data_IF_018252814722
#
_entry.id   IF_018252814722
#
_cell.length_a   1.000
_cell.length_b   1.000
_cell.length_c   1.000
_cell.angle_alpha   90.00
_cell.angle_beta   90.00
_cell.angle_gamma   90.00
#
_symmetry.space_group_name_H-M   'P 1'
#
loop_
_entity.id
_entity.type
_entity.pdbx_description
1 polymer ?
#
# COMPACT_ATOMS: atom_id res chain seq x y z
N UNK A 1 -7.46 13.61 -14.67
CA UNK A 1 -7.32 11.95 -14.84
C UNK A 1 -5.77 12.24 -14.39
N UNK A 2 -4.85 12.30 -15.21
CA UNK A 2 -3.60 12.19 -14.63
C UNK A 2 -3.35 13.22 -13.40
N UNK A 3 -3.47 14.13 -13.15
CA UNK A 3 -3.38 14.92 -12.01
C UNK A 3 -3.54 13.83 -10.71
N UNK A 4 -4.95 13.46 -10.80
CA UNK A 4 -5.13 12.04 -9.15
C UNK A 4 -4.48 11.23 -9.19
N UNK A 5 -3.71 10.79 -10.70
CA UNK A 5 -2.59 9.46 -10.22
C UNK A 5 -1.69 9.64 -9.90
N UNK A 6 -1.14 11.50 -10.34
CA UNK A 6 0.30 11.69 -9.85
C UNK A 6 -0.03 11.64 -8.29
N UNK A 7 -0.82 12.31 -7.82
CA UNK A 7 -1.07 12.56 -5.92
C UNK A 7 -0.98 11.13 -5.71
N UNK A 8 -2.01 9.97 -6.25
CA UNK A 8 -1.62 8.87 -5.69
C UNK A 8 -0.95 8.16 -5.25
N UNK A 9 0.31 8.11 -6.81
CA UNK A 9 1.66 7.75 -6.54
C UNK A 9 2.29 8.35 -5.32
N UNK A 10 2.76 9.59 -5.35
CA UNK A 10 2.94 10.28 -4.53
C UNK A 10 2.63 9.93 -3.01
N UNK A 11 1.37 9.86 -2.66
CA UNK A 11 0.66 8.89 -1.57
C UNK A 11 1.52 7.83 -1.32
N UNK A 12 1.64 7.00 -2.02
CA UNK A 12 2.18 6.12 -1.90
C UNK A 12 3.66 5.87 -1.53
N UNK A 13 4.52 7.16 -2.31
CA UNK A 13 5.67 6.92 -1.79
C UNK A 13 5.75 7.33 -0.29
N UNK A 14 4.67 8.13 0.03
CA UNK A 14 5.09 8.41 1.28
C UNK A 14 4.61 8.09 2.69
N UNK A 15 3.42 7.00 2.35
CA UNK A 15 2.74 5.99 3.19
C UNK A 15 3.76 4.47 3.48
N UNK A 16 4.48 4.01 2.24
CA UNK A 16 5.35 3.31 2.98
C UNK A 16 5.76 3.04 4.52
N UNK A 17 5.27 2.15 5.15
CA UNK A 17 6.11 2.30 6.59
C UNK A 17 7.73 1.57 6.34
N UNK A 18 8.24 3.08 7.15
CA UNK A 18 9.52 2.96 6.72
C UNK A 18 11.06 2.07 7.81
N UNK A 19 9.91 0.92 8.43
CA UNK A 19 10.43 -0.03 9.57
C UNK A 19 10.43 -0.86 8.67
N UNK A 20 9.15 -1.82 8.38
CA UNK A 20 8.93 -3.08 7.85
C UNK A 20 8.95 -2.60 6.44
N UNK A 21 8.92 -1.61 5.54
CA UNK A 21 8.79 -1.97 4.32
C UNK A 21 7.04 -2.11 3.46
N UNK A 22 6.81 -2.68 4.24
CA UNK A 22 4.70 -2.45 3.79
C UNK A 22 3.57 -1.27 3.49
N UNK A 23 3.03 -1.76 2.84
CA UNK A 23 1.77 -0.50 3.04
C UNK A 23 0.69 -1.26 4.38
N UNK A 24 0.56 -0.46 5.08
CA UNK A 24 -0.84 -0.79 5.85
C UNK A 24 -2.10 -1.10 5.36
N UNK A 25 -2.64 -2.19 5.84
CA UNK A 25 -3.95 -2.52 5.06
C UNK A 25 -5.43 -2.18 6.35
N UNK A 26 -6.32 -1.83 6.15
CA UNK A 26 -7.27 -1.36 7.03
C UNK A 26 -8.63 -2.18 6.44
N UNK A 27 -9.38 -3.19 7.21
CA UNK A 27 -10.64 -3.49 6.66
C UNK A 27 -11.86 -2.57 6.84
N UNK A 28 -12.49 -2.66 6.31
CA UNK A 28 -14.17 -1.81 6.57
C UNK A 28 -15.05 -2.86 7.01
N UNK A 29 -14.82 -3.66 7.42
CA UNK A 29 -15.90 -5.08 7.66
C UNK A 29 -15.96 -5.20 9.03
N UNK A 30 -14.63 -4.62 9.52
CA UNK A 30 -14.38 -5.43 10.91
C UNK A 30 -12.90 -4.80 10.91
N UNK A 31 -12.55 -4.16 12.60
CA UNK A 31 -11.15 -3.40 12.89
C UNK A 31 -10.68 -5.16 13.13
N UNK A 32 -9.59 -5.01 12.77
CA UNK A 32 -8.37 -6.19 12.84
C UNK A 32 -6.97 -5.99 13.53
N UNK A 33 -6.42 -6.85 14.22
CA UNK A 33 -5.13 -6.40 14.48
C UNK A 33 -3.94 -6.35 13.79
N UNK A 34 -3.28 -5.20 13.16
CA UNK A 34 -2.45 -4.96 12.19
C UNK A 34 -1.27 -6.11 12.64
N UNK A 35 -1.18 -6.66 13.56
CA UNK A 35 0.21 -7.81 13.93
C UNK A 35 -0.49 -9.43 14.04
N UNK A 36 -1.74 -9.20 13.88
CA UNK A 36 -2.04 -10.71 13.38
C UNK A 36 -1.52 -11.29 12.37
N UNK A 37 -1.93 -12.39 12.34
CA UNK A 37 -1.49 -13.12 10.72
C UNK A 37 -2.71 -12.50 9.62
N UNK A 38 -3.44 -12.65 10.17
CA UNK A 38 -4.93 -11.88 9.02
C UNK A 38 -4.89 -10.51 8.56
N UNK A 39 -3.78 -9.94 9.29
CA UNK A 39 -3.35 -8.26 9.51
C UNK A 39 -2.46 -8.29 8.69
N UNK A 40 -1.62 -9.22 8.88
CA UNK A 40 0.01 -9.49 7.84
C UNK A 40 -0.53 -10.00 6.56
N UNK A 41 -1.39 -10.82 6.17
CA UNK A 41 -1.77 -11.00 5.24
C UNK A 41 -2.59 -10.07 4.53
N UNK A 42 -2.69 -9.16 4.56
CA UNK A 42 -4.19 -7.82 3.92
C UNK A 42 -2.75 -6.73 4.03
N UNK A 43 -1.86 -6.92 4.32
CA UNK A 43 -1.10 -6.08 4.15
C UNK A 43 0.60 -6.47 3.11
N UNK A 44 0.18 -7.70 3.06
CA UNK A 44 1.10 -8.14 2.12
C UNK A 44 0.27 -7.77 0.79
N UNK A 45 -0.54 -8.28 0.55
CA UNK A 45 -1.75 -7.62 -0.77
C UNK A 45 -1.48 -6.67 -1.12
N UNK A 46 -1.38 -5.14 0.20
CA UNK A 46 -1.69 -3.90 -0.17
C UNK A 46 -0.29 -3.70 -0.34
N UNK A 47 1.08 -4.15 -0.27
CA UNK A 47 2.43 -4.13 -0.69
C UNK A 47 2.21 -4.34 -1.82
N UNK A 48 1.82 -5.42 -2.58
CA UNK A 48 1.91 -6.36 -3.65
C UNK A 48 1.43 -5.30 -4.58
N UNK A 49 0.27 -4.26 -4.29
CA UNK A 49 -0.20 -3.86 -4.73
C UNK A 49 0.30 -2.13 -5.19
N UNK A 50 0.70 -1.74 -3.91
CA UNK A 50 1.53 -0.95 -4.44
C UNK A 50 3.16 -0.48 -4.88
N UNK A 51 3.40 -1.50 -4.65
CA UNK A 51 4.80 -2.20 -5.48
C UNK A 51 4.58 -2.32 -7.13
N UNK A 52 3.75 -2.67 -7.68
CA UNK A 52 3.18 -3.22 -8.58
C UNK A 52 3.18 -1.51 -9.22
N UNK A 53 1.99 -0.41 -8.63
CA UNK A 53 1.87 0.95 -9.49
C UNK A 53 3.28 1.32 -9.29
N UNK A 54 3.53 1.56 -8.36
CA UNK A 54 4.95 2.50 -8.25
C UNK A 54 5.90 1.52 -9.48
N UNK A 55 6.06 0.57 -9.56
CA UNK A 55 7.05 0.00 -10.54
C UNK A 55 6.85 0.26 -12.10
N UNK A 56 5.45 0.30 -12.63
CA UNK A 56 4.53 0.48 -14.01
C UNK A 56 4.64 2.03 -14.42
N UNK A 57 4.73 2.94 -12.74
CA UNK A 57 4.76 4.65 -13.26
C UNK A 57 6.05 5.03 -13.56
N UNK A 58 6.97 4.06 -13.20
CA UNK A 58 8.63 4.59 -13.74
C UNK A 58 9.02 3.65 -14.96
N UNK A 59 8.40 2.78 -15.02
CA UNK A 59 8.86 2.06 -16.64
C UNK A 59 7.82 3.27 -17.64
N UNK A 60 8.45 3.83 -18.62
CA UNK A 60 7.69 4.65 -19.57
C UNK A 60 7.09 4.15 -20.64
#
# INVERSE_FOLDING_TARGET
MQENLNRALTWLVQNQDPRSGLWPASSLNRERDPASDLGLLMADAATGFAVLALTLAETP
#
